data_IF_086305326122
#
_entry.id   IF_086305326122
#
_cell.length_a   1.000
_cell.length_b   1.000
_cell.length_c   1.000
_cell.angle_alpha   90.00
_cell.angle_beta   90.00
_cell.angle_gamma   90.00
#
_symmetry.space_group_name_H-M   'P 1'
#
loop_
_entity.id
_entity.type
_entity.pdbx_description
1 polymer ?
#
# COMPACT_ATOMS: atom_id res chain seq x y z
N UNK A 1 20.75 -24.39 8.22
CA UNK A 1 19.75 -23.92 8.25
C UNK A 1 19.23 -23.02 8.89
N UNK A 2 18.91 -22.32 7.68
CA UNK A 2 17.70 -21.08 7.69
C UNK A 2 17.26 -21.48 6.02
N UNK A 3 16.49 -22.08 6.49
CA UNK A 3 16.21 -23.11 4.80
C UNK A 3 14.85 -21.51 4.69
N UNK A 4 15.57 -20.98 3.35
CA UNK A 4 14.34 -19.93 2.36
C UNK A 4 13.23 -20.20 3.28
N UNK A 5 12.99 -18.86 4.27
CA UNK A 5 11.65 -17.97 4.02
C UNK A 5 11.30 -17.28 2.95
N UNK A 6 10.49 -18.15 2.55
CA UNK A 6 9.46 -17.70 1.32
C UNK A 6 9.38 -16.49 1.44
N UNK A 7 9.39 -15.38 0.53
CA UNK A 7 8.88 -14.02 0.81
C UNK A 7 7.72 -14.33 0.72
N UNK A 8 7.42 -14.00 1.53
CA UNK A 8 5.61 -13.73 1.97
C UNK A 8 5.59 -12.32 1.50
N UNK A 9 3.57 -12.46 1.56
CA UNK A 9 3.17 -11.03 1.73
C UNK A 9 3.43 -10.38 3.05
N UNK A 10 3.45 -10.95 4.24
CA UNK A 10 3.66 -11.05 5.36
C UNK A 10 4.81 -10.07 5.78
N UNK A 11 5.90 -10.77 5.01
CA UNK A 11 7.20 -10.40 5.26
C UNK A 11 8.24 -9.39 4.54
N UNK A 12 7.11 -8.91 3.62
CA UNK A 12 8.05 -8.07 2.82
C UNK A 12 9.34 -8.25 1.44
N UNK A 13 10.13 -7.97 1.02
CA UNK A 13 10.88 -7.77 -0.14
C UNK A 13 11.84 -8.43 1.00
N UNK A 14 12.88 -8.83 0.45
CA UNK A 14 14.69 -8.96 0.88
C UNK A 14 15.30 -7.01 0.82
N UNK A 15 16.30 -7.37 1.67
CA UNK A 15 16.69 -6.08 1.45
C UNK A 15 17.79 -5.81 0.39
N UNK A 16 17.44 -6.45 -0.58
CA UNK A 16 17.82 -5.76 -2.16
C UNK A 16 16.38 -5.52 -2.85
N UNK A 17 15.63 -5.34 -1.93
CA UNK A 17 14.38 -5.27 -2.52
C UNK A 17 13.23 -6.47 -3.28
N UNK A 18 13.93 -7.53 -3.24
CA UNK A 18 13.42 -8.66 -4.26
C UNK A 18 11.86 -9.62 -3.62
N UNK A 19 11.26 -10.00 -4.51
CA UNK A 19 10.41 -11.07 -3.78
C UNK A 19 10.70 -12.31 -4.77
N UNK A 20 11.41 -13.43 -4.02
CA UNK A 20 12.10 -14.44 -4.80
C UNK A 20 12.98 -14.10 -5.78
N UNK A 21 12.28 -13.99 -6.85
CA UNK A 21 13.15 -13.28 -8.53
C UNK A 21 12.82 -12.71 -8.75
N UNK A 22 11.40 -12.08 -8.82
CA UNK A 22 11.01 -10.40 -9.10
C UNK A 22 11.06 -9.21 -8.00
N UNK A 23 11.44 -7.81 -8.62
CA UNK A 23 11.50 -6.67 -7.85
C UNK A 23 13.21 -6.43 -7.97
N UNK A 24 13.69 -6.03 -7.33
CA UNK A 24 15.05 -5.44 -6.99
C UNK A 24 15.21 -4.37 -7.34
N UNK A 25 16.18 -3.41 -7.50
CA UNK A 25 17.00 -2.37 -8.21
C UNK A 25 17.57 -2.22 -9.50
N UNK A 26 17.20 -2.00 -10.65
CA UNK A 26 17.59 -2.23 -12.02
C UNK A 26 17.53 -0.78 -12.82
N UNK A 27 18.38 -0.06 -12.17
CA UNK A 27 18.46 1.27 -12.38
C UNK A 27 19.54 1.50 -12.73
N UNK A 28 19.76 2.92 -13.40
CA UNK A 28 21.11 4.15 -13.58
C UNK A 28 22.01 3.50 -12.35
N UNK A 29 23.60 3.68 -12.08
CA UNK A 29 24.47 3.79 -11.19
C UNK A 29 24.19 5.18 -10.47
N UNK A 30 23.99 6.14 -11.54
CA UNK A 30 23.88 7.28 -11.42
C UNK A 30 22.28 7.48 -10.63
N UNK A 31 21.10 7.35 -10.36
CA UNK A 31 20.42 7.07 -9.61
C UNK A 31 20.55 6.14 -8.25
N UNK A 32 21.71 4.90 -8.05
CA UNK A 32 21.20 4.61 -6.98
C UNK A 32 21.93 5.43 -5.68
N UNK A 33 22.50 6.82 -5.52
CA UNK A 33 22.86 7.24 -4.40
C UNK A 33 21.67 7.62 -3.88
N UNK A 34 20.55 8.30 -4.99
CA UNK A 34 18.81 9.07 -4.18
C UNK A 34 18.27 7.93 -4.01
N UNK A 35 18.28 6.93 -4.76
CA UNK A 35 17.07 5.68 -3.87
C UNK A 35 17.60 5.35 -2.71
N UNK A 36 19.08 4.86 -2.60
CA UNK A 36 19.36 4.55 -1.05
C UNK A 36 18.96 5.98 -0.16
N UNK A 37 19.57 7.26 -0.42
CA UNK A 37 18.62 8.40 0.37
C UNK A 37 17.29 8.25 0.83
N UNK A 38 16.38 7.42 -0.25
CA UNK A 38 15.15 8.04 0.19
C UNK A 38 14.37 6.75 0.95
N UNK A 39 15.00 5.89 0.53
CA UNK A 39 14.87 4.38 1.07
C UNK A 39 15.63 4.90 2.71
N UNK A 40 16.49 5.05 3.47
CA UNK A 40 16.98 5.62 4.59
C UNK A 40 15.78 6.53 5.12
N UNK A 41 15.31 7.54 4.61
CA UNK A 41 14.31 8.60 4.65
C UNK A 41 12.94 8.05 5.21
N UNK A 42 12.89 7.10 4.45
CA UNK A 42 11.70 5.96 4.19
C UNK A 42 11.51 5.55 6.16
N UNK A 43 12.34 4.59 6.03
CA UNK A 43 12.64 4.11 7.28
C UNK A 43 12.39 4.55 8.23
N UNK A 44 13.36 5.95 8.42
CA UNK A 44 12.92 6.79 9.54
C UNK A 44 11.87 7.54 9.81
N UNK A 45 10.74 7.59 8.31
CA UNK A 45 9.14 8.11 8.82
C UNK A 45 8.13 7.22 9.05
N UNK A 46 8.37 5.82 8.66
CA UNK A 46 8.16 4.82 9.03
C UNK A 46 7.68 4.46 9.85
N UNK A 47 8.53 5.01 11.03
CA UNK A 47 8.03 4.83 12.72
C UNK A 47 8.22 6.01 13.04
N UNK A 48 8.08 7.52 12.82
CA UNK A 48 8.28 8.66 13.26
C UNK A 48 6.65 8.85 13.60
N UNK A 49 6.40 9.16 14.63
CA UNK A 49 4.63 9.61 15.46
C UNK A 49 4.45 10.75 14.77
N UNK A 50 5.58 12.15 14.76
CA UNK A 50 4.68 13.32 13.99
C UNK A 50 4.24 13.19 12.62
N UNK A 51 5.11 12.19 11.60
CA UNK A 51 4.79 11.96 10.41
C UNK A 51 3.29 11.48 10.30
N UNK A 52 2.92 9.99 10.94
CA UNK A 52 1.84 8.90 11.31
C UNK A 52 0.85 9.88 11.56
N UNK A 53 1.04 10.97 12.44
CA UNK A 53 -0.05 12.12 13.05
C UNK A 53 -0.62 12.84 11.92
N UNK A 54 0.19 13.41 11.18
CA UNK A 54 0.39 14.61 10.06
C UNK A 54 -0.72 13.66 9.29
N UNK A 55 -0.20 12.20 8.73
CA UNK A 55 -0.69 11.17 7.80
C UNK A 55 -2.44 10.79 8.04
N UNK A 56 -2.69 10.76 9.06
CA UNK A 56 -3.86 10.73 9.24
C UNK A 56 -4.85 11.91 9.41
N UNK A 57 -4.10 12.89 10.12
CA UNK A 57 -4.89 14.10 9.92
C UNK A 57 -5.40 14.16 7.91
N UNK A 58 -4.53 14.23 7.18
CA UNK A 58 -4.64 14.32 5.94
C UNK A 58 -5.73 13.23 5.30
N UNK A 59 -5.15 11.82 5.93
CA UNK A 59 -6.17 10.91 5.43
C UNK A 59 -7.70 11.24 6.33
N UNK A 60 -7.89 11.71 7.29
CA UNK A 60 -9.14 11.94 7.74
C UNK A 60 -9.78 13.28 7.06
N UNK A 61 -9.35 14.60 6.96
CA UNK A 61 -9.76 15.38 6.56
C UNK A 61 -9.30 15.77 5.79
N UNK A 62 -8.54 15.69 4.25
CA UNK A 62 -8.28 15.83 3.07
C UNK A 62 -9.02 14.40 2.08
N UNK A 63 -7.96 13.42 2.95
CA UNK A 63 -8.46 12.42 1.60
C UNK A 63 -10.25 11.57 1.92
N UNK A 64 -10.42 11.81 3.20
CA UNK A 64 -11.98 11.47 3.37
C UNK A 64 -12.08 9.65 3.81
N UNK A 65 -10.90 9.44 4.21
CA UNK A 65 -10.88 8.10 4.84
C UNK A 65 -11.48 7.43 6.00
N UNK A 66 -12.34 6.44 6.52
CA UNK A 66 -12.05 5.37 5.68
C UNK A 66 -13.47 5.35 4.80
N UNK A 67 -13.12 5.06 3.53
CA UNK A 67 -13.54 4.77 2.67
C UNK A 67 -14.95 4.07 2.90
N UNK A 68 -16.36 3.97 2.58
CA UNK A 68 -16.98 2.89 2.89
C UNK A 68 -17.16 1.48 2.18
N UNK A 69 -17.64 0.70 3.02
CA UNK A 69 -17.82 -0.90 2.23
C UNK A 69 -19.30 -1.02 1.88
N UNK A 70 -19.74 -0.58 0.87
CA UNK A 70 -20.91 -0.59 0.44
C UNK A 70 -21.20 -2.37 -0.10
N UNK A 71 -22.87 -2.58 0.22
CA UNK A 71 -23.52 -3.82 0.19
C UNK A 71 -24.31 -3.60 -1.36
N UNK A 72 -24.08 -4.66 -2.36
CA UNK A 72 -24.29 -4.15 -3.68
C UNK A 72 -25.38 -4.68 -3.73
N UNK A 73 -26.42 -4.61 -2.96
CA UNK A 73 -27.75 -5.53 -3.40
C UNK A 73 -28.37 -5.98 -4.63
N UNK A 74 -28.34 -4.70 -5.42
CA UNK A 74 -29.01 -5.33 -6.93
C UNK A 74 -28.27 -5.95 -7.72
N UNK A 75 -26.73 -6.33 -7.17
CA UNK A 75 -25.88 -6.83 -8.21
C UNK A 75 -25.79 -8.24 -7.56
N UNK A 76 -26.00 -8.25 -6.05
CA UNK A 76 -25.88 -9.97 -5.56
C UNK A 76 -27.17 -10.35 -5.87
N UNK A 77 -28.47 -10.04 -6.13
CA UNK A 77 -29.45 -10.37 -6.48
C UNK A 77 -29.65 -10.82 -7.51
N UNK A 78 -28.71 -9.96 -8.57
CA UNK A 78 -28.69 -10.42 -9.91
C UNK A 78 -27.91 -11.48 -10.62
N UNK A 79 -27.07 -11.78 -9.69
CA UNK A 79 -25.57 -13.07 -9.38
C UNK A 79 -26.29 -14.10 -9.15
N UNK A 80 -27.22 -14.22 -8.08
CA UNK A 80 -27.95 -15.40 -6.88
C UNK A 80 -26.93 -15.70 -6.73
N UNK A 81 -25.87 -15.39 -5.80
CA UNK A 81 -24.58 -16.25 -5.08
C UNK A 81 -24.23 -15.63 -4.16
N UNK A 82 -22.88 -15.18 -4.20
CA UNK A 82 -22.21 -14.85 -2.84
C UNK A 82 -22.57 -13.25 -2.75
N UNK A 83 -22.55 -12.55 -1.37
CA UNK A 83 -23.14 -11.15 -1.39
C UNK A 83 -21.30 -10.26 -1.89
N UNK A 84 -22.16 -9.48 -2.61
CA UNK A 84 -21.10 -8.52 -3.28
C UNK A 84 -21.03 -7.12 -2.53
N UNK A 85 -19.96 -6.84 -2.25
CA UNK A 85 -19.47 -5.96 -1.69
C UNK A 85 -18.54 -4.39 -2.31
N UNK A 86 -18.51 -3.46 -2.58
CA UNK A 86 -17.76 -2.35 -2.89
C UNK A 86 -16.91 -1.60 -1.59
N UNK A 87 -15.53 -1.44 -1.88
CA UNK A 87 -14.35 -0.74 -0.93
C UNK A 87 -14.72 -0.19 -2.24
N UNK A 88 -15.78 1.41 -1.49
CA UNK A 88 -15.52 2.74 -2.29
C UNK A 88 -14.15 3.75 -2.17
N UNK A 89 -13.30 2.77 -2.54
CA UNK A 89 -11.89 4.06 -2.78
C UNK A 89 -12.45 5.22 -3.83
N UNK A 90 -12.68 5.11 -4.91
CA UNK A 90 -13.50 6.06 -5.64
C UNK A 90 -14.31 7.30 -5.03
N UNK A 91 -14.41 7.43 -3.73
CA UNK A 91 -15.24 8.47 -3.22
C UNK A 91 -13.83 9.21 -2.66
N UNK A 92 -12.75 8.59 -2.16
CA UNK A 92 -11.17 9.49 -2.04
C UNK A 92 -11.31 10.67 -2.34
N UNK A 93 -10.94 11.93 -2.30
CA UNK A 93 -10.30 12.77 -2.72
C UNK A 93 -9.74 12.92 -4.04
N UNK A 94 -10.10 13.25 -5.49
CA UNK A 94 -8.95 12.69 -6.41
C UNK A 94 -10.12 11.73 -7.16
N UNK A 95 -11.15 10.83 -6.07
CA UNK A 95 -12.12 9.75 -7.54
C UNK A 95 -11.22 8.58 -7.42
N UNK A 96 -10.36 8.37 -6.55
CA UNK A 96 -9.55 7.13 -6.66
C UNK A 96 -8.52 6.77 -5.16
N UNK A 97 -8.14 4.81 -5.08
CA UNK A 97 -6.90 4.95 -4.22
C UNK A 97 -5.96 5.20 -4.12
N UNK A 98 -4.98 6.43 -5.28
CA UNK A 98 -4.04 6.56 -5.63
C UNK A 98 -3.32 7.92 -4.13
N UNK A 99 -4.68 8.23 -4.03
CA UNK A 99 -4.41 9.43 -2.48
C UNK A 99 -4.07 8.71 -1.48
#
# INVERSE_FOLDING_TARGET
>A
MAEDLINSFMTGPDEKGRFGIYGGRFVSETLMPLILELEEQYERAKTDPDFWAEMEFLWKHYVGRPSPLYFAERLTERLGGAKVYFKRDELNHTGAHKI
#
